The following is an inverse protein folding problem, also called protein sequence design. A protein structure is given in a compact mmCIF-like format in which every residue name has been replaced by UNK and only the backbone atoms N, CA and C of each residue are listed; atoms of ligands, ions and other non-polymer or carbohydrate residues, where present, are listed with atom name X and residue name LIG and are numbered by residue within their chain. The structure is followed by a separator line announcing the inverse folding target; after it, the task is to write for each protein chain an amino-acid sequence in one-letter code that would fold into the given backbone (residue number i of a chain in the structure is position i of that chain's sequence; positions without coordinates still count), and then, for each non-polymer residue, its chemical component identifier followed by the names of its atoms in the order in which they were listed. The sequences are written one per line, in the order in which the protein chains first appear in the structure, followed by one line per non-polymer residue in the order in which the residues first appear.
data_IF_119006275903
#
_entry.id   IF_119006275903
#
_cell.length_a   1.000
_cell.length_b   1.000
_cell.length_c   1.000
_cell.angle_alpha   90.00
_cell.angle_beta   90.00
_cell.angle_gamma   90.00
#
_symmetry.space_group_name_H-M   'P 1'
#
loop_
_entity.id
_entity.type
_entity.pdbx_description
1 polymer ?
#
# COMPACT_ATOMS: atom_id res chain seq x y z
N UNK A 1 -1.96 40.12 13.59
CA UNK A 1 -2.30 38.54 14.48
C UNK A 1 -1.23 37.51 13.54
N UNK A 2 0.13 37.16 14.55
CA UNK A 2 1.17 37.43 13.85
C UNK A 2 1.30 35.97 13.80
N UNK A 3 1.69 35.91 12.53
CA UNK A 3 2.48 34.52 12.03
C UNK A 3 3.85 33.97 13.09
N UNK A 4 2.96 32.55 13.78
CA UNK A 4 4.69 32.57 14.73
C UNK A 4 5.37 31.44 13.74
N UNK A 5 6.19 32.65 12.93
CA UNK A 5 7.28 31.87 12.48
C UNK A 5 8.28 31.40 13.79
N UNK A 6 8.47 30.67 14.25
CA UNK A 6 9.59 29.69 14.81
C UNK A 6 10.69 29.78 14.06
N UNK A 7 11.57 29.88 14.59
CA UNK A 7 12.93 30.34 13.72
C UNK A 7 13.21 29.49 13.30
N UNK A 8 13.99 28.64 12.00
CA UNK A 8 14.63 27.56 11.47
C UNK A 8 15.33 27.08 12.66
N UNK A 9 15.38 26.44 13.93
CA UNK A 9 16.29 25.33 14.24
C UNK A 9 17.87 25.50 13.56
N UNK A 10 18.92 25.54 13.94
CA UNK A 10 20.60 25.52 13.36
C UNK A 10 20.97 24.30 12.80
N UNK A 11 20.44 23.63 13.36
CA UNK A 11 20.79 21.76 12.99
C UNK A 11 20.00 21.56 12.06
N UNK A 12 18.64 21.56 11.73
CA UNK A 12 18.04 21.26 10.85
C UNK A 12 18.08 22.00 9.53
N UNK A 13 19.14 23.08 9.33
CA UNK A 13 19.30 24.16 7.99
C UNK A 13 19.88 22.94 7.10
N UNK A 14 20.09 22.08 7.00
CA UNK A 14 20.94 21.29 5.54
C UNK A 14 19.50 20.19 5.61
N UNK A 15 18.63 20.06 5.98
CA UNK A 15 17.36 18.99 5.33
C UNK A 15 16.46 19.21 4.77
N UNK A 16 16.40 18.52 4.02
CA UNK A 16 15.46 19.25 2.77
C UNK A 16 13.61 18.47 3.05
N UNK A 17 12.95 19.38 3.14
CA UNK A 17 11.79 19.36 3.52
C UNK A 17 11.01 18.77 1.93
N UNK A 18 11.52 18.88 1.09
CA UNK A 18 10.70 18.52 -0.18
C UNK A 18 10.21 17.39 -0.51
N UNK A 19 10.66 16.37 0.73
CA UNK A 19 9.90 15.13 0.85
C UNK A 19 8.72 14.86 1.55
N UNK A 20 8.63 15.82 2.66
CA UNK A 20 7.34 15.85 3.50
C UNK A 20 6.36 16.94 2.52
N UNK A 21 7.00 17.84 1.73
CA UNK A 21 5.99 18.53 1.07
C UNK A 21 5.23 17.86 -0.34
N UNK A 22 6.32 17.09 -0.62
CA UNK A 22 5.42 16.12 -1.83
C UNK A 22 4.56 15.00 -1.06
N UNK A 23 4.68 14.09 -0.27
CA UNK A 23 4.17 13.65 0.70
C UNK A 23 2.79 14.46 1.23
N UNK A 24 2.60 15.71 1.38
CA UNK A 24 1.41 16.65 2.44
C UNK A 24 0.64 16.89 1.10
N UNK A 25 1.66 17.51 0.06
CA UNK A 25 0.47 17.91 -1.21
C UNK A 25 -0.38 16.53 -1.71
N UNK A 26 -0.06 15.60 -1.57
CA UNK A 26 -0.48 14.04 -2.29
C UNK A 26 -2.02 14.34 -0.74
N UNK A 27 -1.30 13.84 0.18
CA UNK A 27 -2.54 13.84 1.58
C UNK A 27 -2.53 14.59 2.33
N UNK A 28 -3.00 15.74 2.85
CA UNK A 28 -2.79 16.75 3.34
C UNK A 28 -2.78 16.11 4.42
N UNK A 29 -2.04 16.69 5.77
CA UNK A 29 -2.32 16.05 7.45
C UNK A 29 -3.53 16.01 7.80
N UNK A 30 -3.88 17.33 7.89
CA UNK A 30 -5.25 17.81 8.27
C UNK A 30 -6.80 17.16 7.61
N UNK A 31 -6.21 16.50 6.38
CA UNK A 31 -7.42 15.85 5.53
C UNK A 31 -8.67 14.74 6.23
N UNK A 32 -10.14 14.77 6.25
CA UNK A 32 -10.25 14.03 6.84
C UNK A 32 -10.61 12.28 6.58
N UNK A 33 -10.00 11.74 7.21
CA UNK A 33 -9.79 10.36 7.04
C UNK A 33 -10.93 9.55 6.59
N UNK A 34 -11.74 9.21 5.48
CA UNK A 34 -13.03 8.20 5.36
C UNK A 34 -12.23 7.36 4.85
N UNK A 35 -12.65 5.96 5.75
CA UNK A 35 -12.41 4.74 4.73
C UNK A 35 -12.29 4.32 3.68
N UNK A 36 -13.67 4.62 3.26
CA UNK A 36 -13.89 4.39 1.82
C UNK A 36 -13.85 5.20 0.82
N UNK A 37 -12.72 5.97 1.07
CA UNK A 37 -11.73 6.59 -0.61
C UNK A 37 -10.78 5.89 -0.53
N UNK A 38 -9.95 4.50 0.53
CA UNK A 38 -8.94 4.79 0.79
C UNK A 38 -8.67 3.28 0.34
N UNK A 39 -6.82 2.85 -0.21
CA UNK A 39 -6.45 1.73 -0.83
C UNK A 39 -5.48 1.07 0.27
N UNK A 40 -5.52 0.88 1.28
CA UNK A 40 -4.89 -0.15 1.90
C UNK A 40 -3.90 -0.93 1.35
N UNK A 41 -2.52 -0.45 1.75
CA UNK A 41 -1.32 -1.84 1.22
C UNK A 41 -0.64 -2.09 2.86
N UNK A 42 -1.26 -3.06 2.94
CA UNK A 42 -1.39 -3.27 4.41
C UNK A 42 0.52 -4.17 4.68
N UNK A 43 1.01 -4.00 5.47
CA UNK A 43 2.06 -4.52 5.74
C UNK A 43 2.28 -4.75 7.31
N UNK A 44 3.34 -5.90 7.79
CA UNK A 44 3.32 -6.20 9.20
C UNK A 44 3.69 -5.24 10.07
N UNK A 45 3.12 -5.36 11.03
CA UNK A 45 3.44 -4.27 12.57
C UNK A 45 5.40 -4.52 12.95
N UNK A 46 5.55 -5.46 12.38
CA UNK A 46 6.80 -6.16 13.22
C UNK A 46 8.26 -5.03 12.80
N UNK A 47 9.18 -5.03 13.17
CA UNK A 47 10.41 -4.09 12.78
C UNK A 47 10.99 -4.70 11.84
N UNK A 48 10.83 -6.13 11.60
CA UNK A 48 11.42 -6.62 10.17
C UNK A 48 10.48 -6.21 8.58
N UNK A 49 9.07 -6.13 9.27
CA UNK A 49 8.30 -5.69 7.94
C UNK A 49 8.23 -4.29 8.08
N UNK A 50 8.98 -3.42 8.61
CA UNK A 50 9.33 -1.95 8.53
C UNK A 50 10.09 -1.82 7.58
N UNK A 51 11.80 -2.29 8.10
CA UNK A 51 12.48 -2.62 6.84
C UNK A 51 12.44 -3.29 5.84
N UNK A 52 11.48 -4.20 5.90
CA UNK A 52 11.66 -4.90 4.38
C UNK A 52 10.82 -4.72 3.24
N UNK A 53 9.37 -4.77 3.80
CA UNK A 53 8.05 -4.73 3.29
C UNK A 53 7.74 -3.30 2.63
N UNK A 54 7.80 -2.52 3.97
CA UNK A 54 7.08 -1.06 4.06
C UNK A 54 8.09 -0.12 3.03
N UNK A 55 9.03 -0.07 2.08
CA UNK A 55 9.53 0.38 1.06
C UNK A 55 9.29 -0.18 -0.04
N UNK A 56 8.82 -1.19 -0.39
CA UNK A 56 8.26 -2.25 -1.37
C UNK A 56 6.85 -1.32 -1.38
N UNK A 57 6.13 -1.88 -0.12
CA UNK A 57 4.70 -1.03 -0.20
C UNK A 57 4.90 0.61 -0.80
N UNK A 58 5.64 1.44 -0.47
CA UNK A 58 6.02 2.85 -0.95
C UNK A 58 6.36 3.28 -2.54
N UNK A 59 7.41 2.11 -2.68
CA UNK A 59 7.41 1.89 -4.00
C UNK A 59 6.08 1.56 -5.27
N UNK A 60 5.06 0.53 -4.49
CA UNK A 60 3.75 0.39 -5.00
C UNK A 60 2.57 1.59 -5.05
N UNK A 61 2.98 2.72 -3.76
CA UNK A 61 1.63 3.82 -3.69
C UNK A 61 2.05 4.65 -4.58
N UNK A 62 3.77 5.02 -5.23
CA UNK A 62 4.18 5.65 -6.53
C UNK A 62 3.33 5.14 -7.86
N UNK A 63 3.84 3.47 -8.03
CA UNK A 63 2.50 3.15 -9.33
C UNK A 63 1.27 3.17 -9.24
N UNK A 64 0.63 2.84 -8.31
CA UNK A 64 -0.64 3.02 -7.88
C UNK A 64 -0.89 4.50 -8.43
N UNK A 65 -0.72 5.45 -8.11
CA UNK A 65 -0.43 7.22 -7.93
C UNK A 65 -0.40 7.43 -9.87
N UNK A 66 0.85 6.94 -10.23
CA UNK A 66 0.90 6.88 -11.54
C UNK A 66 -0.24 6.62 -12.37
N UNK A 67 -0.42 5.35 -12.16
CA UNK A 67 -1.27 4.36 -12.93
C UNK A 67 -3.02 5.15 -12.81
N UNK A 68 -3.00 5.84 -12.11
CA UNK A 68 -4.46 6.35 -11.56
C UNK A 68 -4.60 7.69 -12.37
N UNK A 69 -2.83 8.76 -12.15
CA UNK A 69 -2.92 9.79 -13.07
C UNK A 69 -3.36 9.82 -14.13
N UNK A 70 -2.52 8.20 -15.04
CA UNK A 70 -3.01 8.11 -16.39
C UNK A 70 -4.29 7.95 -17.00
N UNK A 71 -4.70 7.23 -16.18
CA UNK A 71 -6.07 6.07 -16.62
C UNK A 71 -7.32 6.80 -16.07
N UNK A 72 -7.25 7.56 -14.85
CA UNK A 72 -8.87 8.25 -14.28
C UNK A 72 -8.67 10.11 -14.41
N UNK A 73 -9.67 10.45 -15.47
CA UNK A 73 -9.83 11.73 -15.54
C UNK A 73 -10.01 12.35 -14.38
N UNK A 74 -11.18 11.90 -13.79
CA UNK A 74 -11.63 12.51 -12.24
C UNK A 74 -10.85 12.33 -10.82
N UNK A 75 -9.85 13.50 -10.44
CA UNK A 75 -9.88 13.43 -9.47
C UNK A 75 -9.95 12.44 -7.95
N UNK A 76 -11.18 13.01 -8.14
CA UNK A 76 -12.26 12.50 -7.06
C UNK A 76 -12.36 11.04 -6.71
N UNK A 77 -12.27 10.66 -8.39
CA UNK A 77 -12.74 8.93 -8.03
C UNK A 77 -11.54 8.51 -7.99
N UNK A 78 -10.31 8.83 -7.60
CA UNK A 78 -9.07 7.99 -7.06
C UNK A 78 -8.72 8.10 -6.12
N UNK A 79 -9.03 6.57 -5.34
CA UNK A 79 -8.60 5.68 -4.51
C UNK A 79 -7.34 6.33 -4.04
N UNK A 80 -7.39 6.85 -2.29
CA UNK A 80 -6.43 6.99 -1.70
C UNK A 80 -5.11 5.67 -1.35
N UNK A 81 -4.32 5.50 -1.91
CA UNK A 81 -3.36 4.55 -1.53
C UNK A 81 -2.36 5.02 -0.26
N UNK A 82 -2.53 4.20 0.71
CA UNK A 82 -1.86 4.43 2.22
C UNK A 82 -1.40 3.49 2.78
N UNK A 83 -0.08 3.20 3.49
CA UNK A 83 0.32 1.81 3.96
C UNK A 83 -0.07 2.02 5.53
N UNK A 84 -0.61 1.17 5.80
CA UNK A 84 -1.07 1.05 7.15
C UNK A 84 -0.52 -0.85 7.68
N UNK A 85 -0.43 -0.59 9.45
CA UNK A 85 -0.02 -1.81 9.53
C UNK A 85 -1.47 -2.95 9.69
N UNK A 86 -0.58 -4.35 9.85
CA UNK A 86 -1.93 -5.30 9.73
C UNK A 86 -2.92 -5.36 11.17
N UNK A 87 -2.69 -4.95 12.20
CA UNK A 87 -2.73 -4.40 13.90
C UNK A 87 -4.25 -3.20 13.59
N UNK A 88 -3.83 -2.29 12.83
CA UNK A 88 -4.69 -1.51 12.16
C UNK A 88 -5.89 -2.02 11.40
N UNK A 89 -5.67 -2.34 10.29
CA UNK A 89 -6.39 -2.48 9.21
C UNK A 89 -7.55 -3.54 9.61
N UNK A 90 -6.62 -5.05 10.45
CA UNK A 90 -7.80 -5.54 10.47
C UNK A 90 -8.88 -5.77 11.70
N UNK A 91 -8.85 -4.74 12.42
CA UNK A 91 -9.69 -4.03 13.78
C UNK A 91 -10.33 -3.12 13.36
N UNK A 92 -10.62 -2.81 11.84
CA UNK A 92 -11.26 -1.48 11.66
C UNK A 92 -12.58 -2.55 10.29
N UNK A 93 -13.28 -2.02 10.91
CA UNK A 93 -14.92 -3.20 9.53
C UNK A 93 -14.79 -2.24 8.37
N UNK A 94 -14.74 -0.85 8.35
CA UNK A 94 -14.61 -0.30 7.14
C UNK A 94 -13.37 -0.08 6.14
N UNK A 95 -12.42 -0.88 7.01
CA UNK A 95 -10.92 -0.89 6.12
C UNK A 95 -11.45 -2.09 5.02
N UNK A 96 -11.57 -3.51 6.15
CA UNK A 96 -11.54 -4.54 6.22
C UNK A 96 -12.82 -4.23 4.48
N UNK A 97 -13.79 -3.91 4.07
CA UNK A 97 -14.66 -3.18 2.78
C UNK A 97 -13.43 -2.52 1.79
N UNK A 98 -12.51 -2.13 2.06
CA UNK A 98 -11.79 -1.55 0.99
C UNK A 98 -10.43 -2.72 0.17
N UNK A 99 -11.15 -2.40 -1.28
CA UNK A 99 -9.96 -2.87 -1.82
C UNK A 99 -8.54 -3.14 -1.51
N UNK A 100 -7.96 -4.20 -1.06
CA UNK A 100 -6.84 -4.68 -0.39
C UNK A 100 -5.18 -4.57 -0.91
N UNK A 101 -4.24 -4.60 -0.56
CA UNK A 101 -3.01 -5.36 -0.83
C UNK A 101 -1.99 -5.60 0.22
N UNK A 102 -1.93 -6.84 0.72
CA UNK A 102 -0.96 -6.61 1.85
C UNK A 102 0.12 -7.48 1.43
N UNK A 103 1.02 -6.48 1.50
CA UNK A 103 3.08 -7.50 1.46
C UNK A 103 3.49 -7.93 2.67
N UNK A 104 3.83 -8.47 2.97
CA UNK A 104 5.08 -9.67 3.95
C UNK A 104 4.65 -11.17 3.99
N UNK A 105 5.07 -11.88 4.35
CA UNK A 105 5.26 -13.25 5.29
C UNK A 105 3.84 -13.18 6.02
N UNK A 106 2.61 -14.53 6.23
CA UNK A 106 2.05 -15.13 7.04
C UNK A 106 2.39 -14.96 8.51
N UNK A 107 3.79 -14.76 8.41
CA UNK A 107 4.16 -14.99 10.17
C UNK A 107 4.63 -13.82 10.93
N UNK A 108 4.78 -12.35 10.05
CA UNK A 108 5.16 -11.32 10.03
C UNK A 108 3.76 -10.17 10.15
N UNK A 109 2.67 -10.56 9.08
CA UNK A 109 2.03 -9.89 8.23
C UNK A 109 0.49 -10.66 8.85
N UNK A 110 0.08 -10.47 9.67
CA UNK A 110 -1.40 -11.09 10.36
C UNK A 110 -2.68 -10.64 9.09
N UNK A 111 -2.10 -10.24 8.04
CA UNK A 111 -3.80 -9.46 7.80
C UNK A 111 -2.63 -10.64 6.20
N UNK A 112 -1.58 -10.76 5.83
CA UNK A 112 -1.23 -12.06 4.72
C UNK A 112 -1.90 -13.43 5.38
N UNK A 113 -1.74 -13.35 6.51
CA UNK A 113 -1.97 -14.61 6.96
C UNK A 113 -3.62 -15.06 7.15
N UNK A 114 -4.46 -13.63 7.26
CA UNK A 114 -5.96 -13.99 7.35
C UNK A 114 -6.31 -14.41 6.14
N UNK A 115 -5.49 -13.73 4.65
CA UNK A 115 -6.23 -13.82 3.57
C UNK A 115 -5.57 -15.55 2.55
N UNK A 116 -4.24 -15.14 2.59
CA UNK A 116 -4.06 -16.55 2.79
C UNK A 116 -4.65 -18.03 2.62
N UNK A 117 -5.42 -18.07 3.06
CA UNK A 117 -6.09 -19.52 3.44
C UNK A 117 -7.43 -19.00 2.60
N UNK A 118 -7.79 -17.58 1.85
CA UNK A 118 -8.75 -17.47 1.67
C UNK A 118 -8.96 -17.00 -0.13
N UNK A 119 -7.73 -16.51 -0.34
CA UNK A 119 -7.42 -16.44 -1.81
C UNK A 119 -6.76 -17.68 -2.58
N UNK A 120 -7.25 -17.36 -4.16
CA UNK A 120 -6.58 -18.19 -4.83
C UNK A 120 -5.14 -17.90 -5.48
N UNK A 121 -4.30 -18.72 -5.72
CA UNK A 121 -2.80 -18.73 -5.79
C UNK A 121 -2.94 -18.21 -7.52
N UNK A 122 -2.62 -16.99 -7.66
CA UNK A 122 -1.91 -16.40 -9.05
C UNK A 122 -0.76 -16.58 -9.48
N UNK A 123 0.24 -16.58 -8.53
CA UNK A 123 1.14 -16.64 -8.92
C UNK A 123 2.41 -17.46 -8.21
N UNK A 124 2.97 -18.14 -8.23
CA UNK A 124 3.75 -18.97 -7.08
C UNK A 124 4.98 -19.27 -7.77
N UNK A 125 6.28 -19.41 -7.48
CA UNK A 125 7.01 -19.99 -7.68
C UNK A 125 7.47 -21.15 -6.37
N UNK A 126 7.89 -22.16 -6.36
CA UNK A 126 7.72 -23.12 -5.46
C UNK A 126 9.05 -22.99 -4.40
N UNK A 127 8.01 -23.00 -3.32
CA UNK A 127 9.59 -22.65 -2.12
C UNK A 127 10.03 -21.48 -2.01
N UNK A 128 9.55 -20.66 -2.75
CA UNK A 128 10.19 -18.94 -3.06
C UNK A 128 9.40 -17.85 -2.65
N UNK A 129 8.68 -18.10 -3.52
CA UNK A 129 7.70 -16.48 -3.47
C UNK A 129 5.97 -16.99 -3.67
N UNK A 130 5.23 -15.93 -3.24
CA UNK A 130 3.58 -16.10 -3.42
C UNK A 130 2.80 -15.47 -4.00
N UNK A 131 1.92 -14.61 -4.66
CA UNK A 131 0.87 -13.88 -4.87
C UNK A 131 -0.45 -14.84 -4.95
N UNK A 132 -1.26 -14.34 -4.16
CA UNK A 132 -2.83 -15.00 -4.13
C UNK A 132 -3.75 -13.79 -4.28
N UNK A 133 -4.70 -13.86 -5.21
CA UNK A 133 -5.71 -13.38 -5.70
C UNK A 133 -6.47 -13.77 -6.34
N UNK A 134 -7.99 -13.52 -5.87
CA UNK A 134 -8.64 -14.13 -7.62
C UNK A 134 -8.58 -12.69 -8.76
N UNK A 135 -7.70 -13.18 -9.62
CA UNK A 135 -7.76 -12.45 -10.85
C UNK A 135 -9.10 -11.83 -11.62
N UNK A 136 -10.11 -12.52 -11.56
CA UNK A 136 -12.02 -11.57 -12.08
C UNK A 136 -11.74 -10.39 -10.90
N UNK A 137 -10.77 -10.29 -9.90
CA UNK A 137 -11.27 -9.29 -8.77
C UNK A 137 -12.31 -8.80 -8.63
N UNK A 138 -13.35 -10.01 -8.28
CA UNK A 138 -14.35 -9.82 -8.09
C UNK A 138 -14.63 -9.42 -6.48
N UNK A 139 -13.75 -9.15 -5.34
CA UNK A 139 -13.25 -8.67 -4.29
C UNK A 139 -12.17 -8.81 -4.28
N UNK A 140 -11.29 -7.05 -4.84
CA UNK A 140 -10.12 -6.60 -4.89
C UNK A 140 -9.15 -6.85 -3.98
N UNK A 141 -8.45 -8.13 -3.51
CA UNK A 141 -8.03 -8.40 -2.59
C UNK A 141 -6.36 -9.42 -3.35
N UNK A 142 -5.39 -8.86 -2.91
CA UNK A 142 -4.20 -9.14 -3.59
C UNK A 142 -2.99 -9.01 -2.02
N UNK A 143 -2.73 -10.38 -2.07
CA UNK A 143 -1.54 -10.71 -1.31
C UNK A 143 -0.28 -11.01 -1.56
N UNK A 144 0.81 -10.85 -1.25
CA UNK A 144 2.07 -11.40 -2.01
C UNK A 144 3.23 -11.13 -0.49
N UNK A 145 4.31 -12.14 -0.74
CA UNK A 145 5.16 -12.57 -0.41
C UNK A 145 5.83 -13.50 -0.24
N UNK A 146 7.40 -13.32 -0.57
CA UNK A 146 8.45 -14.17 -0.46
C UNK A 146 9.44 -14.77 0.58
N UNK A 147 10.20 -15.90 0.52
CA UNK A 147 11.28 -16.10 1.29
C UNK A 147 11.99 -14.57 2.30
N UNK A 148 12.52 -14.10 1.20
CA UNK A 148 13.52 -12.66 1.64
C UNK A 148 12.70 -11.85 1.34
N UNK A 149 13.47 -10.29 1.06
CA UNK A 149 13.16 -9.23 0.38
C UNK A 149 13.27 -9.20 -0.90
N UNK A 150 14.07 -10.23 -1.87
CA UNK A 150 14.02 -10.00 -2.74
C UNK A 150 13.09 -10.71 -3.99
N UNK A 151 12.85 -12.03 -3.44
CA UNK A 151 11.79 -12.43 -3.55
C UNK A 151 10.07 -12.28 -3.62
N UNK A 152 10.24 -11.16 -2.25
CA UNK A 152 8.97 -10.06 -2.55
C UNK A 152 8.89 -9.30 -3.31
N UNK A 153 9.90 -8.53 -3.46
CA UNK A 153 10.08 -7.59 -4.75
C UNK A 153 10.04 -8.16 -5.36
N UNK A 154 10.06 -9.36 -5.71
CA UNK A 154 10.00 -10.05 -7.48
C UNK A 154 8.41 -10.54 -7.37
N UNK A 155 8.15 -10.50 -6.92
CA UNK A 155 6.11 -11.02 -6.55
C UNK A 155 5.23 -9.41 -6.74
N UNK A 156 6.45 -8.29 -6.32
CA UNK A 156 5.44 -7.13 -6.25
C UNK A 156 5.72 -6.82 -7.79
N UNK A 157 7.14 -6.85 -8.48
CA UNK A 157 7.74 -6.28 -9.93
C UNK A 157 6.36 -7.41 -10.43
N UNK A 158 6.34 -8.60 -10.45
CA UNK A 158 5.10 -9.28 -10.94
C UNK A 158 3.88 -8.61 -11.49
N UNK A 159 3.21 -8.35 -10.03
CA UNK A 159 1.97 -7.90 -9.50
C UNK A 159 1.46 -6.51 -10.45
N UNK A 160 2.69 -5.25 -10.48
CA UNK A 160 3.09 -4.34 -10.89
C UNK A 160 2.68 -4.37 -12.12
N UNK A 161 3.33 -5.45 -12.85
CA UNK A 161 3.84 -5.46 -14.67
C UNK A 161 2.46 -6.75 -15.06
N UNK A 162 1.59 -7.51 -14.11
CA UNK A 162 0.57 -8.77 -15.07
C UNK A 162 -0.62 -8.20 -14.35
N UNK A 163 -0.86 -7.39 -13.19
CA UNK A 163 -2.38 -7.72 -12.39
C UNK A 163 -2.67 -6.54 -11.62
N UNK A 164 -2.14 -5.07 -11.92
CA UNK A 164 -1.98 -4.30 -11.25
C UNK A 164 -2.97 -3.28 -11.71
N UNK A 165 -2.58 -3.53 -13.13
CA UNK A 165 -4.19 -2.94 -13.73
C UNK A 165 -5.45 -2.77 -13.80
N UNK A 166 -5.75 -4.42 -13.70
CA UNK A 166 -6.81 -5.25 -13.82
C UNK A 166 -7.15 -4.81 -12.57
N UNK A 167 -6.90 -5.43 -11.51
CA UNK A 167 -6.74 -4.68 -9.40
C UNK A 167 -7.77 -3.86 -10.06
N UNK A 168 -6.80 -2.56 -10.63
CA UNK A 168 -6.98 -1.23 -9.88
C UNK A 168 -8.63 -0.50 -10.78
N UNK A 169 -8.34 -1.17 -12.16
CA UNK A 169 -9.81 -1.25 -13.09
C UNK A 169 -10.94 -1.08 -12.03
N UNK A 170 -10.92 -2.50 -11.48
CA UNK A 170 -11.94 -3.21 -10.73
C UNK A 170 -11.99 -2.90 -9.51
N UNK A 171 -11.04 -2.07 -8.50
CA UNK A 171 -11.12 -0.97 -7.22
C UNK A 171 -11.86 0.18 -7.73
N UNK A 172 -11.78 0.61 -8.78
CA UNK A 172 -12.55 1.81 -9.40
C UNK A 172 -13.90 1.78 -9.53
N UNK A 173 -14.72 0.40 -9.91
CA UNK A 173 -15.80 0.47 -10.31
C UNK A 173 -17.08 0.62 -9.34
#
# INVERSE_FOLDING_TARGET
MNEDKFPPLSHTSGLSDAAIDAAWAICPPDADVSPAGLLPVVVGAHPRSEMRDRPLASRLLQAIRLWQRENLQDARSRLRPIILTDLWYLNDKELLLQPTICIGDPSSNAATAYYATRLPKAYVVDGQLQVLADMQFLEPTVVMWGIDANTTRTALDWFIARAMPSFLESAHE
#
